data_IF_384766250411
#
_entry.id   IF_384766250411
#
_cell.length_a   1.000
_cell.length_b   1.000
_cell.length_c   1.000
_cell.angle_alpha   90.00
_cell.angle_beta   90.00
_cell.angle_gamma   90.00
#
_symmetry.space_group_name_H-M   'P 1'
#
loop_
_entity.id
_entity.type
_entity.pdbx_description
1 polymer ?
#
# COMPACT_ATOMS: atom_id res chain seq x y z
N UNK A 1 -3.27 16.89 -28.40
CA UNK A 1 -3.49 17.16 -26.78
C UNK A 1 -4.44 15.99 -26.64
N UNK A 2 -4.35 14.66 -25.86
CA UNK A 2 -5.31 13.69 -25.40
C UNK A 2 -6.61 14.31 -25.22
N UNK A 3 -7.69 13.93 -25.19
CA UNK A 3 -8.96 14.16 -24.52
C UNK A 3 -8.98 13.02 -23.62
N UNK A 4 -9.62 13.80 -22.33
CA UNK A 4 -9.69 12.85 -21.45
C UNK A 4 -11.26 12.44 -21.01
N UNK A 5 -12.33 11.36 -20.68
CA UNK A 5 -13.00 11.35 -20.17
C UNK A 5 -13.53 11.26 -18.75
N UNK A 6 -13.14 12.47 -17.98
CA UNK A 6 -13.05 12.54 -16.47
C UNK A 6 -14.11 11.41 -15.67
N UNK A 7 -15.12 11.46 -16.23
CA UNK A 7 -16.21 10.73 -15.19
C UNK A 7 -15.92 9.58 -15.25
N UNK A 8 -15.14 8.69 -16.36
CA UNK A 8 -14.40 7.17 -16.29
C UNK A 8 -13.46 7.45 -15.30
N UNK A 9 -12.56 8.13 -15.18
CA UNK A 9 -11.18 8.24 -14.71
C UNK A 9 -12.01 8.02 -12.68
N UNK A 10 -13.29 7.74 -12.54
CA UNK A 10 -13.94 7.38 -11.33
C UNK A 10 -14.99 6.24 -11.36
N UNK A 11 -15.26 5.76 -12.48
CA UNK A 11 -16.24 4.73 -12.78
C UNK A 11 -14.98 3.58 -13.20
N UNK A 12 -14.26 3.74 -14.00
CA UNK A 12 -13.64 2.44 -14.67
C UNK A 12 -12.59 2.24 -14.34
N UNK A 13 -11.94 1.88 -13.71
CA UNK A 13 -11.21 1.16 -13.25
C UNK A 13 -9.73 0.83 -14.03
N UNK A 14 -9.61 0.44 -15.16
CA UNK A 14 -9.16 -0.11 -16.22
C UNK A 14 -8.40 1.32 -17.23
N UNK A 15 -9.63 1.88 -17.48
CA UNK A 15 -9.76 2.99 -17.97
C UNK A 15 -8.67 4.32 -16.74
N UNK A 16 -8.65 4.15 -15.74
CA UNK A 16 -8.24 5.08 -14.62
C UNK A 16 -6.57 4.27 -14.77
N UNK A 17 -6.41 3.36 -14.95
CA UNK A 17 -5.23 2.97 -14.31
C UNK A 17 -4.92 3.37 -15.78
N UNK A 18 -4.77 2.96 -17.03
CA UNK A 18 -4.39 3.37 -18.41
C UNK A 18 -4.10 4.71 -18.28
N UNK A 19 -4.94 5.75 -17.59
CA UNK A 19 -4.46 7.09 -17.77
C UNK A 19 -3.25 7.43 -16.87
N UNK A 20 -3.06 6.50 -15.51
CA UNK A 20 -2.56 7.09 -14.47
C UNK A 20 -1.26 6.49 -15.35
N UNK A 21 -1.03 5.67 -15.40
CA UNK A 21 0.21 4.87 -16.52
C UNK A 21 0.89 5.94 -17.27
N UNK A 22 0.19 6.12 -18.16
CA UNK A 22 0.72 6.94 -19.24
C UNK A 22 0.87 8.19 -18.92
N UNK A 23 0.46 9.20 -18.23
CA UNK A 23 0.27 9.90 -17.81
C UNK A 23 1.65 10.33 -16.77
N UNK A 24 2.21 9.26 -15.66
CA UNK A 24 3.35 9.46 -15.26
C UNK A 24 4.65 8.77 -15.87
N UNK A 25 4.17 8.22 -17.30
CA UNK A 25 5.05 7.50 -18.06
C UNK A 25 5.59 6.00 -17.33
N UNK A 26 4.79 5.68 -16.56
CA UNK A 26 5.20 4.12 -16.16
C UNK A 26 4.56 2.77 -17.09
N UNK A 27 5.91 2.50 -18.07
CA UNK A 27 6.09 1.53 -18.77
C UNK A 27 6.69 0.10 -18.72
N UNK A 28 7.06 -1.33 -19.46
CA UNK A 28 7.60 -1.78 -19.83
C UNK A 28 9.00 -2.11 -19.05
N UNK A 29 9.43 -0.74 -19.31
CA UNK A 29 11.01 -0.66 -18.67
C UNK A 29 11.24 -0.50 -17.12
N UNK A 30 9.59 0.33 -16.45
CA UNK A 30 9.79 0.31 -15.25
C UNK A 30 9.55 -1.33 -15.05
N UNK A 31 8.31 -1.64 -15.49
CA UNK A 31 8.31 -3.81 -15.01
C UNK A 31 9.65 -4.15 -14.85
N UNK A 32 10.13 -3.85 -15.96
CA UNK A 32 11.21 -5.02 -15.99
C UNK A 32 12.17 -4.58 -14.53
N UNK A 33 12.61 -3.36 -14.41
CA UNK A 33 13.47 -2.67 -13.37
C UNK A 33 12.90 -2.89 -11.69
N UNK A 34 11.64 -3.36 -11.65
CA UNK A 34 10.67 -3.83 -10.58
C UNK A 34 11.27 -5.43 -10.22
N UNK A 35 10.86 -5.73 -11.60
CA UNK A 35 10.88 -7.37 -11.49
C UNK A 35 12.32 -7.76 -11.52
N UNK A 36 13.17 -6.80 -12.01
CA UNK A 36 14.98 -6.99 -11.69
C UNK A 36 15.46 -7.34 -10.43
N UNK A 37 14.93 -6.01 -9.33
CA UNK A 37 15.20 -5.68 -8.09
C UNK A 37 14.37 -6.66 -7.20
N UNK A 38 13.61 -7.37 -7.84
CA UNK A 38 13.01 -8.39 -7.00
C UNK A 38 13.39 -9.87 -6.33
N UNK A 39 14.42 -10.13 -6.87
CA UNK A 39 15.60 -11.42 -5.84
C UNK A 39 16.10 -10.65 -5.02
N UNK A 40 16.55 -9.49 -5.18
CA UNK A 40 17.85 -8.88 -4.34
C UNK A 40 16.72 -8.05 -2.93
N UNK A 41 15.49 -7.59 -2.95
CA UNK A 41 14.56 -7.26 -2.37
C UNK A 41 13.77 -8.62 -1.65
N UNK A 42 13.53 -9.30 -2.05
CA UNK A 42 12.79 -10.40 -1.11
C UNK A 42 13.46 -10.96 -0.22
N UNK A 43 14.83 -11.47 0.00
CA UNK A 43 15.27 -11.36 1.03
C UNK A 43 15.16 -10.17 2.27
N UNK A 44 14.99 -9.23 1.59
CA UNK A 44 14.61 -7.81 2.72
C UNK A 44 13.09 -7.93 3.57
N UNK A 45 12.24 -8.15 2.71
CA UNK A 45 10.77 -8.39 2.61
C UNK A 45 10.43 -8.18 4.48
N UNK A 46 10.74 -9.29 5.01
CA UNK A 46 10.51 -9.57 6.74
C UNK A 46 11.00 -8.30 7.28
N UNK A 47 12.34 -7.81 7.02
CA UNK A 47 12.83 -6.53 8.21
C UNK A 47 12.03 -5.14 7.59
N UNK A 48 11.86 -5.51 5.98
CA UNK A 48 11.22 -4.01 6.00
C UNK A 48 9.85 -4.46 6.83
N UNK A 49 9.18 -5.12 6.97
CA UNK A 49 7.84 -5.52 7.41
C UNK A 49 7.99 -5.08 8.68
N UNK A 50 9.06 -5.91 9.48
CA UNK A 50 8.88 -5.36 10.55
C UNK A 50 9.45 -4.02 11.50
N UNK A 51 10.30 -3.35 9.96
CA UNK A 51 10.07 -1.92 10.28
C UNK A 51 8.92 -0.98 10.38
N UNK A 52 8.18 -1.48 9.53
CA UNK A 52 6.65 -1.03 9.29
C UNK A 52 6.04 -0.90 10.64
N UNK A 53 6.25 -2.29 11.45
CA UNK A 53 5.01 -2.45 12.30
C UNK A 53 5.93 -2.25 14.07
N UNK A 54 7.40 -1.33 13.78
CA UNK A 54 7.66 -0.95 14.76
C UNK A 54 7.56 0.68 14.64
N UNK A 55 7.63 1.05 13.43
CA UNK A 55 7.05 2.80 13.47
C UNK A 55 5.23 2.62 13.78
N UNK A 56 4.55 1.92 13.59
CA UNK A 56 3.25 1.88 13.48
C UNK A 56 2.88 1.73 15.17
N UNK A 57 3.98 0.75 15.67
CA UNK A 57 3.78 0.71 16.99
C UNK A 57 4.19 1.75 18.29
N UNK A 58 4.85 2.55 17.74
CA UNK A 58 5.37 3.82 17.81
C UNK A 58 4.33 5.34 18.09
N UNK A 59 3.20 4.94 17.53
CA UNK A 59 1.95 6.38 17.31
C UNK A 59 0.88 4.98 17.99
N UNK A 60 -0.23 5.76 19.39
CA UNK A 60 -0.98 4.91 19.27
C UNK A 60 -2.17 5.27 18.06
N UNK A 61 -2.29 6.37 17.14
CA UNK A 61 -3.30 6.68 16.25
C UNK A 61 -3.14 5.88 15.30
N UNK A 62 -1.81 4.99 15.21
CA UNK A 62 -1.66 3.90 13.94
C UNK A 62 -2.23 2.61 14.68
N UNK A 63 -1.28 2.30 16.08
CA UNK A 63 -1.56 1.50 16.48
C UNK A 63 -2.80 0.80 17.03
N UNK A 64 -3.90 1.58 17.64
CA UNK A 64 -5.23 1.13 17.98
C UNK A 64 -5.58 0.31 17.20
N UNK A 65 -5.39 0.35 15.38
CA UNK A 65 -6.23 -0.22 14.37
C UNK A 65 -6.17 -1.85 14.26
N UNK A 66 -5.39 -2.30 15.19
CA UNK A 66 -5.26 -3.77 15.39
C UNK A 66 -5.45 -4.18 16.41
N UNK A 67 -6.12 -3.34 17.54
CA UNK A 67 -6.83 -3.77 18.81
C UNK A 67 -8.24 -4.28 18.32
N UNK A 68 -9.02 -4.00 17.49
CA UNK A 68 -9.96 -4.17 16.72
C UNK A 68 -10.03 -5.59 16.16
N UNK A 69 -10.81 -6.34 16.11
CA UNK A 69 -11.19 -7.92 15.37
C UNK A 69 -10.93 -7.21 13.72
N UNK A 70 -10.07 -8.19 12.93
CA UNK A 70 -10.00 -7.50 11.55
C UNK A 70 -10.97 -9.02 11.09
N UNK A 71 -11.26 -8.44 9.36
CA UNK A 71 -11.90 -9.60 8.59
C UNK A 71 -10.50 -10.54 8.40
N UNK A 72 -11.24 -11.67 8.56
CA UNK A 72 -10.32 -12.47 8.42
C UNK A 72 -9.80 -13.35 9.62
N UNK A 73 -9.59 -12.46 10.44
CA UNK A 73 -8.73 -13.03 12.05
C UNK A 73 -9.84 -13.56 13.01
N UNK A 74 -9.63 -14.82 13.20
CA UNK A 74 -10.36 -15.61 13.81
C UNK A 74 -9.95 -15.54 15.80
N UNK A 75 -8.33 -15.54 15.98
CA UNK A 75 -7.87 -15.49 17.51
C UNK A 75 -8.78 -14.25 18.06
N UNK A 76 -8.27 -14.03 19.18
CA UNK A 76 -8.12 -12.99 20.56
C UNK A 76 -7.73 -11.98 19.76
N UNK A 77 -8.20 -10.80 20.28
CA UNK A 77 -7.89 -9.04 20.14
C UNK A 77 -7.83 -8.62 21.47
N UNK A 78 -7.08 -7.68 21.42
CA UNK A 78 -6.68 -6.73 22.78
C UNK A 78 -8.14 -5.67 22.92
N UNK A 79 -9.09 -5.59 23.58
CA UNK A 79 -9.68 -4.25 23.03
C UNK A 79 -9.26 -2.90 23.50
N UNK A 80 -7.95 -3.03 23.87
CA UNK A 80 -7.44 -1.43 23.82
C UNK A 80 -6.21 -1.66 23.37
N UNK A 81 -5.92 -0.41 22.72
CA UNK A 81 -4.16 -0.24 22.22
C UNK A 81 -3.25 -0.26 23.37
N UNK A 82 -3.06 -0.15 24.34
CA UNK A 82 -2.47 0.28 25.45
C UNK A 82 -2.28 -1.40 26.14
N UNK A 83 -2.86 -2.70 25.79
CA UNK A 83 -2.93 -4.09 25.76
C UNK A 83 -2.34 -4.77 24.84
N UNK A 84 -2.06 -4.00 23.77
CA UNK A 84 -1.40 -4.68 22.29
C UNK A 84 0.10 -4.49 22.10
N UNK A 85 0.92 -6.22 21.98
CA UNK A 85 2.00 -5.94 22.00
C UNK A 85 2.35 -6.69 21.10
N UNK A 86 3.46 -6.18 20.27
CA UNK A 86 4.34 -6.68 19.28
C UNK A 86 3.96 -8.41 18.88
N UNK A 87 4.10 -9.06 20.16
CA UNK A 87 4.40 -10.87 20.09
C UNK A 87 2.40 -10.97 19.84
N UNK A 88 1.65 -10.34 20.08
CA UNK A 88 0.22 -11.12 19.44
C UNK A 88 0.41 -10.99 18.26
N UNK A 89 -0.94 -12.37 17.61
CA UNK A 89 -0.89 -13.08 17.06
C UNK A 89 -1.68 -12.54 16.33
N UNK A 90 -2.56 -11.24 16.15
CA UNK A 90 -3.05 -10.46 15.47
C UNK A 90 -1.85 -9.43 14.75
N UNK A 91 -0.97 -9.14 15.00
CA UNK A 91 0.15 -8.77 14.63
C UNK A 91 0.44 -9.65 13.86
N UNK A 92 1.39 -11.28 14.17
CA UNK A 92 1.53 -11.94 13.29
C UNK A 92 1.21 -12.35 11.84
N UNK A 93 -0.34 -12.17 11.73
CA UNK A 93 -1.54 -12.48 10.96
C UNK A 93 -1.39 -11.33 10.24
N UNK A 94 -1.08 -10.10 10.84
CA UNK A 94 -0.96 -8.93 9.53
C UNK A 94 0.19 -8.35 9.19
N UNK A 95 1.26 -8.92 10.04
CA UNK A 95 2.78 -8.99 9.06
C UNK A 95 2.93 -9.97 8.09
N UNK A 96 2.27 -11.40 8.26
CA UNK A 96 2.23 -12.28 6.91
C UNK A 96 1.42 -11.88 5.95
N UNK A 97 0.00 -11.17 5.97
CA UNK A 97 -0.43 -10.21 4.96
C UNK A 97 0.14 -8.67 4.17
N UNK A 98 1.05 -8.16 5.13
CA UNK A 98 1.89 -7.24 4.61
C UNK A 98 3.24 -7.69 3.56
N UNK A 99 3.76 -8.61 3.94
CA UNK A 99 4.52 -9.52 3.54
C UNK A 99 3.91 -10.46 2.01
N UNK A 100 3.14 -11.12 2.35
CA UNK A 100 2.41 -11.31 0.56
C UNK A 100 2.22 -10.04 -0.38
N UNK A 101 1.61 -9.17 0.41
CA UNK A 101 1.49 -7.98 -0.53
C UNK A 101 2.00 -7.18 -1.38
N UNK A 102 3.56 -7.28 -0.10
CA UNK A 102 4.94 -6.64 -0.92
C UNK A 102 5.72 -7.87 -1.70
N UNK A 103 5.37 -9.03 -1.44
CA UNK A 103 5.45 -9.61 -2.78
C UNK A 103 5.24 -9.68 -4.15
N UNK A 104 3.80 -9.88 -4.32
CA UNK A 104 2.99 -9.64 -5.37
C UNK A 104 3.58 -8.44 -5.87
N UNK A 105 3.72 -7.58 -5.21
CA UNK A 105 3.78 -6.01 -5.52
C UNK A 105 4.89 -5.75 -6.34
N UNK A 106 6.06 -6.95 -6.02
CA UNK A 106 7.60 -6.93 -7.03
C UNK A 106 7.91 -7.78 -7.81
N UNK A 107 6.24 -9.14 -8.18
CA UNK A 107 6.52 -10.24 -8.87
C UNK A 107 5.35 -10.39 -9.76
N UNK A 108 4.49 -9.85 -9.45
CA UNK A 108 3.32 -10.10 -10.31
C UNK A 108 3.24 -9.40 -11.67
N UNK A 109 2.47 -9.56 -12.82
CA UNK A 109 2.63 -8.59 -13.74
C UNK A 109 1.08 -8.01 -13.51
N UNK A 110 1.86 -6.77 -14.21
CA UNK A 110 0.91 -5.19 -14.16
C UNK A 110 -0.56 -5.61 -14.49
N UNK A 111 -1.16 -6.64 -14.55
CA UNK A 111 -2.31 -6.87 -15.43
C UNK A 111 -3.58 -6.41 -14.90
N UNK A 112 -5.04 -6.21 -15.13
CA UNK A 112 -6.13 -6.12 -14.49
C UNK A 112 -6.47 -6.91 -13.23
N UNK A 113 -5.84 -7.95 -13.06
CA UNK A 113 -6.07 -8.89 -12.08
C UNK A 113 -5.54 -8.36 -11.05
N UNK A 114 -4.03 -7.75 -10.78
CA UNK A 114 -2.98 -6.70 -10.05
C UNK A 114 -3.66 -5.78 -9.38
N UNK A 115 -4.45 -4.74 -10.59
CA UNK A 115 -4.61 -3.73 -10.19
C UNK A 115 -6.19 -3.58 -9.27
N UNK A 116 -6.85 -4.86 -9.67
CA UNK A 116 -7.81 -4.83 -9.01
C UNK A 116 -7.84 -5.03 -7.46
N UNK A 117 -6.66 -6.14 -7.47
CA UNK A 117 -6.10 -6.37 -6.01
C UNK A 117 -5.36 -5.15 -5.58
N UNK A 118 -4.70 -4.32 -6.19
CA UNK A 118 -4.69 -2.87 -5.49
C UNK A 118 -5.69 -1.94 -5.27
N UNK A 119 -6.47 -1.75 -5.55
CA UNK A 119 -7.77 -1.02 -5.60
C UNK A 119 -8.29 -1.90 -4.29
N UNK A 120 -8.81 -2.60 -4.02
CA UNK A 120 -9.46 -3.61 -3.07
C UNK A 120 -8.21 -3.38 -1.89
N UNK A 121 -6.95 -3.38 -1.73
CA UNK A 121 -6.48 -3.03 -0.64
C UNK A 121 -6.64 -1.55 0.01
N UNK A 122 -6.83 -0.85 -1.31
CA UNK A 122 -7.22 0.61 -0.83
C UNK A 122 -9.11 0.43 -0.07
N UNK A 123 -9.32 0.13 -0.40
CA UNK A 123 -10.96 -0.15 -0.56
C UNK A 123 -11.06 -1.00 1.00
N UNK A 124 -10.67 -1.81 1.50
CA UNK A 124 -10.38 -2.21 2.60
C UNK A 124 -10.17 -1.82 3.79
N UNK A 125 -9.20 -0.37 3.60
CA UNK A 125 -8.76 0.20 5.05
C UNK A 125 -9.49 1.64 5.24
N UNK A 126 -10.97 1.54 4.41
CA UNK A 126 -12.08 2.37 4.46
C UNK A 126 -13.50 1.68 5.10
N UNK A 127 -14.53 1.98 5.43
CA UNK A 127 -15.51 1.82 5.23
C UNK A 127 -16.40 1.16 4.62
N UNK A 128 -15.68 1.33 3.41
CA UNK A 128 -15.93 0.74 1.75
C UNK A 128 -16.24 -0.90 1.81
N UNK A 129 -15.41 -1.65 2.51
CA UNK A 129 -15.38 -2.90 2.47
C UNK A 129 -16.34 -3.72 3.41
N UNK A 130 -17.16 -3.06 4.03
CA UNK A 130 -18.40 -3.58 4.86
C UNK A 130 -17.40 -4.24 6.45
N UNK A 131 -16.50 -4.24 6.48
CA UNK A 131 -15.56 -4.23 7.77
C UNK A 131 -15.59 -2.83 8.45
N UNK A 132 -17.15 -2.46 9.11
CA UNK A 132 -16.99 -1.46 9.56
C UNK A 132 -16.45 -0.81 10.79
N UNK A 133 -15.20 -2.10 11.33
CA UNK A 133 -14.54 -2.12 12.52
C UNK A 133 -12.97 -1.55 12.24
N UNK A 134 -12.89 -1.28 10.93
CA UNK A 134 -11.56 -1.06 9.95
C UNK A 134 -11.49 0.33 9.24
N UNK A 135 -11.27 1.46 9.88
CA UNK A 135 -11.43 2.78 9.48
C UNK A 135 -9.91 3.68 9.56
N UNK A 136 -9.45 3.86 8.98
CA UNK A 136 -7.82 4.36 9.08
C UNK A 136 -8.03 5.75 8.38
N UNK A 137 -8.01 6.66 8.96
CA UNK A 137 -7.84 7.92 8.10
C UNK A 137 -6.85 8.30 7.25
N UNK A 138 -7.17 8.97 6.24
CA UNK A 138 -6.65 9.37 5.42
C UNK A 138 -4.95 9.99 5.57
N UNK A 139 -5.29 10.73 6.68
CA UNK A 139 -3.63 11.05 6.92
C UNK A 139 -2.85 10.14 7.76
N UNK A 140 -3.42 9.11 8.20
CA UNK A 140 -2.56 8.24 8.93
C UNK A 140 -2.20 7.32 7.64
N UNK A 141 -2.68 6.63 6.71
CA UNK A 141 -2.71 5.90 5.58
C UNK A 141 -1.55 6.82 4.39
N UNK A 142 -1.38 8.31 4.66
CA UNK A 142 -0.93 9.00 3.62
C UNK A 142 0.81 8.93 4.29
N UNK A 143 0.49 8.93 5.82
CA UNK A 143 2.44 8.80 6.80
C UNK A 143 2.81 7.51 6.39
N UNK A 144 1.90 6.48 6.48
CA UNK A 144 2.44 5.12 6.46
C UNK A 144 3.08 5.32 4.52
N UNK A 145 2.37 5.56 3.80
CA UNK A 145 2.81 5.69 2.36
C UNK A 145 4.38 6.74 2.35
N UNK A 146 4.25 7.00 3.24
CA UNK A 146 5.61 8.05 2.62
C UNK A 146 6.69 7.27 3.94
N UNK A 147 6.17 6.80 4.90
CA UNK A 147 7.30 6.14 5.52
C UNK A 147 8.05 4.70 4.32
N UNK A 148 6.73 4.30 3.79
CA UNK A 148 7.19 3.29 2.80
C UNK A 148 8.16 3.52 1.98
N UNK A 149 7.59 4.28 1.19
CA UNK A 149 7.99 5.35 -0.07
C UNK A 149 10.01 5.84 0.42
N UNK A 150 10.30 6.13 2.00
CA UNK A 150 11.06 6.24 2.19
C UNK A 150 12.10 4.88 2.36
N UNK A 151 11.48 3.65 2.68
CA UNK A 151 12.25 2.50 3.20
C UNK A 151 12.65 2.02 1.98
N UNK A 152 11.81 1.75 1.37
CA UNK A 152 12.31 1.33 -0.30
C UNK A 152 13.28 2.28 -0.96
N UNK A 153 13.44 3.56 -0.84
CA UNK A 153 14.64 4.23 -1.48
C UNK A 153 15.47 4.02 -0.63
N UNK A 154 15.82 4.22 0.77
CA UNK A 154 16.92 3.69 1.30
C UNK A 154 17.16 2.15 0.89
N UNK A 155 16.47 1.31 0.78
CA UNK A 155 16.42 -0.03 0.34
C UNK A 155 17.03 -0.33 -0.88
N UNK A 156 16.56 0.08 -1.91
CA UNK A 156 17.48 0.45 -2.95
C UNK A 156 18.99 1.11 -2.97
N UNK A 157 19.07 2.34 -2.38
CA UNK A 157 20.37 2.67 -2.05
C UNK A 157 20.90 1.71 -1.44
N UNK A 158 20.88 0.98 -0.24
CA UNK A 158 21.73 -0.16 0.12
C UNK A 158 22.11 -1.30 -0.87
N UNK A 159 21.50 -1.98 -1.78
CA UNK A 159 21.93 -2.85 -3.07
C UNK A 159 23.22 -2.74 -3.98
N UNK A 160 23.83 -1.63 -3.50
CA UNK A 160 25.28 -1.79 -4.26
C UNK A 160 24.84 -1.95 -5.97
N UNK A 161 23.90 -1.53 -6.57
CA UNK A 161 23.77 -1.76 -7.96
C UNK A 161 24.62 -0.56 -8.77
N UNK A 162 24.96 -0.60 -10.03
CA UNK A 162 25.39 0.38 -10.56
C UNK A 162 24.54 1.26 -10.84
N UNK A 163 24.92 2.60 -11.46
CA UNK A 163 24.30 4.04 -11.07
C UNK A 163 23.09 4.17 -12.27
N UNK A 164 22.72 3.09 -13.16
CA UNK A 164 21.63 3.30 -14.29
C UNK A 164 21.01 2.47 -13.81
N UNK A 165 21.17 1.20 -13.41
CA UNK A 165 20.23 0.05 -12.58
C UNK A 165 19.11 1.21 -11.22
N UNK A 166 20.54 1.68 -10.62
CA UNK A 166 20.24 1.72 -9.17
C UNK A 166 18.58 2.86 -9.78
N UNK A 167 19.14 4.45 -10.75
CA UNK A 167 18.58 5.20 -10.70
C UNK A 167 17.11 4.44 -11.68
N UNK A 168 17.30 3.20 -12.62
CA UNK A 168 16.18 2.87 -12.99
C UNK A 168 15.51 2.34 -11.81
N UNK A 169 15.66 1.50 -11.22
CA UNK A 169 14.81 1.28 -9.94
C UNK A 169 13.95 2.03 -8.95
N UNK A 170 15.07 3.31 -8.82
CA UNK A 170 14.32 4.35 -8.25
C UNK A 170 13.40 5.26 -8.49
N UNK A 171 13.55 5.46 -10.17
CA UNK A 171 12.27 6.07 -10.39
C UNK A 171 11.37 4.83 -10.76
N UNK A 172 11.69 4.09 -11.28
CA UNK A 172 10.38 2.84 -11.37
C UNK A 172 9.29 2.61 -10.05
N UNK A 173 10.38 2.59 -9.02
CA UNK A 173 9.51 2.20 -7.70
C UNK A 173 8.74 3.11 -7.22
N UNK A 174 9.43 4.72 -7.38
CA UNK A 174 8.21 6.04 -7.04
C UNK A 174 7.25 5.98 -8.15
N UNK A 175 7.03 5.55 -9.21
CA UNK A 175 6.18 5.88 -9.80
C UNK A 175 5.35 4.85 -9.26
N UNK A 176 5.58 3.41 -9.14
CA UNK A 176 4.97 2.79 -8.77
C UNK A 176 3.91 3.03 -7.31
N UNK A 177 4.39 3.71 -6.43
CA UNK A 177 3.70 3.59 -5.06
C UNK A 177 3.29 4.96 -5.20
N UNK A 178 3.11 6.08 -6.20
CA UNK A 178 2.38 6.72 -6.60
C UNK A 178 1.12 6.61 -7.27
N UNK A 179 1.05 5.48 -8.02
CA UNK A 179 -0.05 4.83 -8.59
C UNK A 179 -0.65 4.14 -7.38
N UNK A 180 -0.10 3.26 -6.48
CA UNK A 180 -0.67 3.01 -5.57
C UNK A 180 -1.25 3.48 -4.24
N UNK A 181 -0.53 5.00 -4.34
CA UNK A 181 -1.37 5.88 -3.68
C UNK A 181 -2.76 6.43 -4.30
N UNK A 182 -2.77 5.99 -5.78
CA UNK A 182 -3.85 6.93 -6.00
C UNK A 182 -5.20 6.08 -6.13
N UNK A 183 -4.44 4.61 -6.11
CA UNK A 183 -5.51 3.41 -5.81
C UNK A 183 -5.87 3.18 -4.29
N UNK A 184 -5.66 3.75 -3.52
CA UNK A 184 -5.72 3.63 -2.41
C UNK A 184 -6.55 5.11 -1.61
N UNK A 185 -6.34 6.14 -2.20
CA UNK A 185 -6.81 7.71 -1.91
C UNK A 185 -7.86 7.65 -2.64
N UNK A 186 -8.19 7.28 -3.33
CA UNK A 186 -9.76 7.37 -4.13
C UNK A 186 -10.78 6.61 -3.28
N UNK A 187 -10.52 5.76 -2.60
CA UNK A 187 -11.70 5.00 -1.67
C UNK A 187 -11.69 6.19 -0.70
N UNK A 188 -11.24 7.22 -0.42
CA UNK A 188 -11.31 8.26 0.65
C UNK A 188 -12.50 9.49 0.27
N UNK A 189 -11.99 9.59 -0.74
CA UNK A 189 -12.94 10.72 -1.46
C UNK A 189 -14.64 10.68 -1.37
N UNK A 190 -15.11 9.33 -0.96
CA UNK A 190 -16.52 9.47 -0.80
C UNK A 190 -16.75 9.51 1.03
N UNK A 191 -16.32 10.24 2.17
CA UNK A 191 -15.50 10.23 3.74
C UNK A 191 -16.72 11.61 3.64
N UNK A 192 -16.07 12.31 2.42
CA UNK A 192 -16.10 14.06 2.82
C UNK A 192 -17.71 13.98 2.48
N UNK A 193 -18.56 13.50 2.27
CA UNK A 193 -19.94 13.18 1.78
C UNK A 193 -21.02 12.94 3.07
N UNK A 194 -20.55 12.38 4.11
CA UNK A 194 -21.55 12.28 5.37
C UNK A 194 -21.12 13.38 6.02
N UNK A 195 -22.32 14.25 6.30
CA UNK A 195 -22.53 15.77 7.04
C UNK A 195 -22.20 15.16 8.32
N UNK A 196 -21.59 15.86 9.28
CA UNK A 196 -21.16 15.93 10.88
C UNK A 196 -22.54 16.20 11.17
N UNK A 197 -23.87 15.36 11.88
CA UNK A 197 -24.74 15.50 12.71
C UNK A 197 -25.71 14.80 12.07
N UNK A 198 -26.06 13.83 12.49
CA UNK A 198 -27.26 13.13 12.56
C UNK A 198 -27.66 13.07 14.50
#
# INVERSE_FOLDING_TARGET
MKTIDEPRLESDLPYRFEYLTEFMGFDEKDIAAIHGAAPLLAPLVPALVDAVYDKLSGYDATWRHFAARQHGYKGEVKGSVHELEMTDDVIAFRKEHLARYLTKLVTEPYDGKLVTYLDFVGKIHTPLSGAKAISVPLVQMNALMGFVADAFVSTILSLNLDAETQSAALRAFNKLLWLQNDLIVRHYQHESAIPAGS
#
